data_IF_573642131988
#
_entry.id   IF_573642131988
#
_cell.length_a   1.000
_cell.length_b   1.000
_cell.length_c   1.000
_cell.angle_alpha   90.00
_cell.angle_beta   90.00
_cell.angle_gamma   90.00
#
_symmetry.space_group_name_H-M   'P 1'
#
loop_
_entity.id
_entity.type
_entity.pdbx_description
1 polymer ?
#
# COMPACT_ATOMS: atom_id res chain seq x y z
N UNK A 1 11.59 -35.02 1.57
CA UNK A 1 11.00 -34.92 0.72
C UNK A 1 12.21 -33.76 0.24
N UNK A 2 12.71 -33.16 -1.31
CA UNK A 2 13.73 -32.04 -1.17
C UNK A 2 12.82 -31.11 -1.58
N UNK A 3 12.71 -29.73 -1.37
CA UNK A 3 11.88 -28.74 -1.56
C UNK A 3 13.06 -27.70 -2.63
N UNK A 4 14.47 -27.93 -2.51
CA UNK A 4 15.34 -27.53 -3.23
C UNK A 4 15.07 -28.04 -4.94
N UNK A 5 14.22 -28.94 -4.79
CA UNK A 5 14.05 -29.91 -6.45
C UNK A 5 12.77 -29.09 -7.05
N UNK A 6 11.74 -28.49 -6.25
CA UNK A 6 10.60 -27.94 -6.30
C UNK A 6 10.42 -26.47 -6.25
N UNK A 7 11.76 -25.70 -6.09
CA UNK A 7 11.93 -24.25 -5.74
C UNK A 7 13.09 -23.56 -7.15
N UNK A 8 12.47 -22.29 -7.31
CA UNK A 8 13.58 -21.74 -8.19
C UNK A 8 13.39 -20.57 -7.72
N UNK A 9 15.02 -20.12 -7.72
CA UNK A 9 15.75 -19.32 -6.58
C UNK A 9 15.51 -17.65 -7.94
N UNK A 10 14.80 -16.42 -7.10
CA UNK A 10 14.51 -15.59 -7.77
C UNK A 10 15.76 -14.59 -7.45
N UNK A 11 16.09 -13.33 -8.06
CA UNK A 11 16.91 -12.49 -7.41
C UNK A 11 15.77 -11.73 -6.54
N UNK A 12 16.41 -10.61 -5.26
CA UNK A 12 15.15 -9.83 -4.76
C UNK A 12 14.54 -8.62 -5.50
N UNK A 13 15.21 -8.42 -6.55
CA UNK A 13 14.70 -7.21 -7.02
C UNK A 13 13.56 -7.59 -8.11
N UNK A 14 13.67 -9.00 -9.10
CA UNK A 14 13.23 -9.30 -8.83
C UNK A 14 11.40 -9.54 -8.38
N UNK A 15 11.98 -10.29 -7.40
CA UNK A 15 10.13 -10.34 -6.60
C UNK A 15 9.63 -8.97 -6.29
N UNK A 16 10.68 -8.01 -6.05
CA UNK A 16 10.27 -6.74 -5.85
C UNK A 16 9.61 -6.28 -6.84
N UNK A 17 10.19 -5.96 -8.04
CA UNK A 17 8.99 -5.85 -9.15
C UNK A 17 8.20 -6.02 -9.53
N UNK A 18 7.87 -7.61 -8.89
CA UNK A 18 6.67 -8.67 -9.10
C UNK A 18 5.22 -7.80 -8.93
N UNK A 19 6.08 -7.72 -7.24
CA UNK A 19 4.84 -7.60 -6.03
C UNK A 19 4.45 -6.12 -6.57
N UNK A 20 5.03 -5.09 -6.75
CA UNK A 20 5.21 -3.95 -7.05
C UNK A 20 4.03 -3.84 -8.46
N UNK A 21 4.46 -4.60 -9.02
CA UNK A 21 3.39 -4.34 -10.06
C UNK A 21 2.55 -5.50 -9.92
N UNK A 22 2.15 -6.73 -9.06
CA UNK A 22 0.70 -7.16 -8.94
C UNK A 22 0.27 -6.06 -7.80
N UNK A 23 0.36 -5.57 -7.07
CA UNK A 23 0.15 -4.34 -6.44
C UNK A 23 -0.71 -3.30 -7.17
N UNK A 24 0.44 -2.42 -7.99
CA UNK A 24 -0.86 -1.66 -8.83
C UNK A 24 -2.24 -1.98 -9.78
N UNK A 25 -1.85 -3.37 -10.49
CA UNK A 25 -2.57 -4.39 -10.96
C UNK A 25 -3.92 -4.49 -9.65
N UNK A 26 -4.21 -4.72 -8.75
CA UNK A 26 -4.46 -4.94 -7.84
C UNK A 26 -5.26 -3.18 -7.47
N UNK A 27 -4.68 -2.27 -7.77
CA UNK A 27 -5.56 -1.18 -7.23
C UNK A 27 -5.96 -0.78 -8.01
N UNK A 28 -5.38 -0.85 -9.97
CA UNK A 28 -6.27 -0.65 -10.94
C UNK A 28 -7.64 -1.28 -11.15
N UNK A 29 -7.69 -2.56 -10.73
CA UNK A 29 -8.75 -3.39 -10.85
C UNK A 29 -9.76 -2.73 -10.21
N UNK A 30 -9.63 -2.28 -8.36
CA UNK A 30 -10.40 -1.62 -7.78
C UNK A 30 -11.36 -0.92 -8.46
N UNK A 31 -10.64 0.12 -9.19
CA UNK A 31 -11.13 1.07 -10.42
C UNK A 31 -12.37 0.69 -11.12
N UNK A 32 -12.05 -0.42 -11.91
CA UNK A 32 -12.88 -1.01 -13.14
C UNK A 32 -13.92 -0.82 -12.69
N UNK A 33 -15.15 -0.64 -13.49
CA UNK A 33 -16.42 -0.29 -13.01
C UNK A 33 -17.11 -1.26 -13.85
N UNK A 34 -17.04 -1.75 -14.96
CA UNK A 34 -17.21 -2.71 -15.53
C UNK A 34 -16.97 -3.89 -15.30
N UNK A 35 -17.76 -4.36 -14.58
CA UNK A 35 -16.99 -5.72 -13.74
C UNK A 35 -17.06 -7.19 -14.96
N UNK A 36 -18.16 -7.11 -15.59
CA UNK A 36 -18.25 -7.93 -16.46
C UNK A 36 -16.76 -8.55 -17.26
N UNK A 37 -16.36 -7.57 -18.09
CA UNK A 37 -15.29 -7.29 -18.69
C UNK A 37 -14.12 -7.78 -17.83
N UNK A 38 -14.16 -7.73 -16.58
CA UNK A 38 -12.57 -7.70 -15.93
C UNK A 38 -12.70 -8.84 -15.08
N UNK A 39 -13.14 -10.19 -15.23
CA UNK A 39 -13.44 -11.24 -14.84
C UNK A 39 -12.16 -11.99 -14.89
N UNK A 40 -11.66 -12.16 -16.33
CA UNK A 40 -10.33 -12.73 -16.14
C UNK A 40 -9.12 -12.14 -15.74
N UNK A 41 -9.43 -10.72 -15.71
CA UNK A 41 -7.89 -9.70 -15.06
C UNK A 41 -7.99 -10.22 -13.35
N UNK A 42 -9.21 -9.76 -12.47
CA UNK A 42 -9.67 -10.01 -11.45
C UNK A 42 -9.15 -10.94 -11.32
N UNK A 43 -9.53 -12.26 -11.31
CA UNK A 43 -9.36 -13.78 -11.32
C UNK A 43 -7.59 -14.07 -10.83
N UNK A 44 -6.93 -13.42 -12.80
CA UNK A 44 -5.55 -13.53 -12.32
C UNK A 44 -4.77 -12.85 -11.16
N UNK A 45 -5.23 -11.55 -11.18
CA UNK A 45 -4.55 -10.63 -10.23
C UNK A 45 -4.71 -11.46 -8.69
N UNK A 46 -6.18 -11.38 -8.59
CA UNK A 46 -6.24 -12.02 -7.07
C UNK A 46 -5.25 -13.45 -6.93
N UNK A 47 -4.72 -14.45 -8.36
CA UNK A 47 -4.28 -15.49 -7.72
C UNK A 47 -2.81 -15.38 -7.42
N UNK A 48 -2.44 -14.05 -8.34
CA UNK A 48 -0.72 -13.41 -8.21
C UNK A 48 -0.30 -13.22 -7.26
N UNK A 49 -1.70 -11.95 -6.44
CA UNK A 49 -1.59 -11.43 -4.89
C UNK A 49 -1.48 -12.87 -4.07
N UNK A 50 -2.36 -13.51 -3.88
CA UNK A 50 -2.20 -14.78 -3.41
C UNK A 50 -0.95 -15.66 -3.45
N UNK A 51 -0.30 -16.03 -4.27
CA UNK A 51 1.04 -16.65 -4.30
C UNK A 51 1.86 -15.83 -3.99
N UNK A 52 1.85 -14.65 -3.99
CA UNK A 52 3.19 -13.75 -3.69
C UNK A 52 2.77 -14.31 -2.00
N UNK A 53 1.76 -13.71 -1.48
CA UNK A 53 1.31 -13.96 0.00
C UNK A 53 1.39 -15.36 0.57
N UNK A 54 1.38 -16.18 0.17
CA UNK A 54 1.78 -17.19 0.36
C UNK A 54 2.86 -17.77 0.66
N UNK A 55 3.86 -17.06 -0.29
CA UNK A 55 5.20 -16.98 0.07
C UNK A 55 5.69 -16.03 0.97
N UNK A 56 5.20 -15.38 2.06
CA UNK A 56 5.78 -14.51 2.70
C UNK A 56 5.54 -13.27 2.63
N UNK A 57 5.13 -12.75 1.26
CA UNK A 57 4.88 -11.11 0.69
C UNK A 57 3.73 -10.69 1.97
N UNK A 58 3.87 -9.37 2.00
CA UNK A 58 2.86 -8.36 3.04
C UNK A 58 3.02 -7.38 2.26
N UNK A 59 1.49 -6.78 1.90
CA UNK A 59 1.36 -5.43 1.39
C UNK A 59 0.53 -4.88 1.87
N UNK A 60 1.35 -3.74 2.84
CA UNK A 60 0.77 -2.75 3.51
C UNK A 60 0.41 -1.28 3.51
N UNK A 61 -0.88 -1.24 3.52
CA UNK A 61 -1.66 -0.11 3.35
C UNK A 61 -2.38 0.80 4.35
N UNK A 62 -1.49 2.25 4.09
CA UNK A 62 -1.23 3.45 5.50
C UNK A 62 -2.45 4.03 4.93
N UNK A 63 -3.16 4.11 3.74
CA UNK A 63 -3.93 5.12 3.14
C UNK A 63 -5.25 5.95 3.96
N UNK A 64 -5.32 6.74 4.56
CA UNK A 64 -6.19 7.56 5.51
C UNK A 64 -5.92 7.62 6.49
N UNK A 65 -4.28 7.21 7.32
CA UNK A 65 -3.87 7.19 8.46
C UNK A 65 -3.37 8.12 8.62
N UNK A 66 -3.18 8.93 9.69
CA UNK A 66 -2.35 9.86 10.13
C UNK A 66 -0.54 9.97 9.69
N UNK A 67 0.29 10.72 9.52
CA UNK A 67 1.32 10.14 8.99
C UNK A 67 2.10 10.73 10.17
N UNK A 68 3.22 9.42 10.28
CA UNK A 68 3.97 9.47 11.24
C UNK A 68 5.91 9.18 11.27
N UNK A 69 6.53 9.74 11.45
CA UNK A 69 7.69 9.49 11.01
C UNK A 69 8.41 8.05 11.03
N UNK A 70 7.79 7.45 11.75
CA UNK A 70 8.27 6.27 11.86
C UNK A 70 7.98 5.23 11.05
N UNK A 71 6.91 5.95 9.80
CA UNK A 71 6.18 4.88 9.17
C UNK A 71 7.53 4.82 7.89
N UNK A 72 7.16 3.09 7.29
CA UNK A 72 7.95 3.15 6.22
C UNK A 72 7.96 3.09 4.78
N UNK A 73 7.95 4.78 4.66
CA UNK A 73 7.41 5.43 3.71
C UNK A 73 8.04 6.68 3.44
N UNK A 74 8.55 6.74 1.99
CA UNK A 74 9.02 8.27 1.36
C UNK A 74 7.79 8.95 0.83
N UNK A 75 7.73 10.48 1.05
CA UNK A 75 6.70 11.11 0.74
C UNK A 75 7.09 11.38 -0.72
N UNK A 76 6.21 11.51 -1.64
CA UNK A 76 6.31 11.82 -2.98
C UNK A 76 5.84 13.34 -2.62
N UNK A 77 4.64 13.95 -2.33
CA UNK A 77 4.31 15.11 -2.51
C UNK A 77 3.64 14.90 -1.20
N UNK A 78 3.27 16.34 -0.95
CA UNK A 78 2.42 17.08 0.22
C UNK A 78 1.65 18.05 -0.58
N UNK A 79 0.18 17.99 -0.01
CA UNK A 79 -0.80 18.57 -0.82
C UNK A 79 -1.58 19.41 0.32
N UNK A 80 -1.95 20.47 0.01
CA UNK A 80 -2.95 21.26 1.04
C UNK A 80 -2.00 22.35 1.49
N UNK A 81 -2.73 23.16 2.23
CA UNK A 81 -1.94 24.72 2.58
C UNK A 81 -1.34 24.41 4.05
N UNK A 82 -0.33 25.19 4.24
CA UNK A 82 0.54 24.48 5.69
C UNK A 82 0.09 25.71 6.84
N UNK A 83 -1.01 25.07 7.78
CA UNK A 83 -1.25 26.02 8.58
C UNK A 83 -0.97 25.30 9.94
N UNK A 84 -1.12 25.90 11.07
CA UNK A 84 -0.45 25.66 12.62
C UNK A 84 -1.79 23.84 12.84
N UNK A 85 -2.48 24.22 12.40
CA UNK A 85 -3.01 23.12 13.50
C UNK A 85 -3.74 21.94 11.88
N UNK A 86 -2.97 21.98 11.46
CA UNK A 86 -2.90 20.83 10.20
C UNK A 86 -2.11 20.07 10.31
N UNK A 87 -2.72 18.22 10.40
CA UNK A 87 -2.43 17.45 10.47
C UNK A 87 -2.33 16.75 8.90
N UNK A 88 -0.90 15.85 8.92
CA UNK A 88 -0.75 15.47 7.25
C UNK A 88 -1.58 13.84 7.46
N UNK A 89 -2.23 13.84 6.77
CA UNK A 89 -2.92 12.38 6.67
C UNK A 89 -2.16 11.64 5.49
N UNK A 90 -2.09 10.31 4.87
CA UNK A 90 -1.77 9.44 4.00
C UNK A 90 -3.26 9.53 3.09
N UNK A 91 -2.40 10.08 2.25
CA UNK A 91 -3.55 10.69 1.17
C UNK A 91 -3.88 9.35 0.14
N UNK A 92 -2.58 9.10 -0.50
CA UNK A 92 -2.80 7.77 -1.36
C UNK A 92 -1.29 7.24 -1.36
N UNK A 93 -1.24 5.84 -1.57
CA UNK A 93 -0.27 5.50 -1.57
C UNK A 93 0.04 4.84 -3.15
N UNK A 94 1.54 5.44 -3.65
CA UNK A 94 1.59 5.25 -4.89
C UNK A 94 2.59 4.38 -5.03
N UNK A 95 2.96 3.46 -4.01
CA UNK A 95 3.88 2.34 -3.89
C UNK A 95 3.46 1.55 -2.77
N UNK A 96 3.65 0.23 -2.66
CA UNK A 96 2.92 -0.05 -1.28
C UNK A 96 4.30 -0.42 0.01
N UNK A 97 4.03 -0.01 1.06
CA UNK A 97 4.95 -1.10 1.99
C UNK A 97 4.95 -2.64 1.55
N UNK A 98 6.43 -3.26 1.05
CA UNK A 98 6.32 -4.58 0.97
C UNK A 98 6.85 -4.98 2.39
N UNK A 99 6.98 -6.17 3.05
CA UNK A 99 7.65 -7.18 3.65
C UNK A 99 7.40 -8.29 3.18
N UNK A 100 8.08 -8.92 3.68
CA UNK A 100 8.77 -10.36 2.91
C UNK A 100 8.73 -10.85 4.56
N UNK A 101 8.54 -11.84 5.05
CA UNK A 101 8.68 -12.83 6.39
C UNK A 101 9.02 -11.41 7.41
N UNK A 102 8.00 -10.81 7.73
CA UNK A 102 8.14 -9.49 8.45
C UNK A 102 9.20 -8.58 8.05
N UNK A 103 9.93 -8.95 7.53
CA UNK A 103 11.44 -8.40 7.13
C UNK A 103 10.75 -7.05 6.15
N UNK A 104 11.54 -5.75 6.38
CA UNK A 104 11.06 -4.86 5.67
C UNK A 104 11.51 -4.54 4.51
N UNK A 105 11.21 -4.87 3.18
CA UNK A 105 11.27 -5.25 1.69
C UNK A 105 11.65 -3.71 1.02
N UNK A 106 10.63 -3.20 1.04
CA UNK A 106 10.72 -2.06 0.37
C UNK A 106 9.87 -0.94 1.46
N UNK A 107 10.29 0.35 0.80
CA UNK A 107 9.82 1.09 1.58
C UNK A 107 8.28 1.64 0.68
N UNK A 108 6.91 2.13 1.09
CA UNK A 108 6.14 2.79 0.26
C UNK A 108 6.31 4.27 -0.03
N UNK A 109 5.37 4.13 -0.89
CA UNK A 109 5.51 5.93 -1.69
C UNK A 109 4.21 6.65 -1.16
N UNK A 110 4.27 7.15 -1.24
CA UNK A 110 2.83 8.16 -0.27
C UNK A 110 2.88 9.84 -0.77
N UNK A 111 1.64 10.38 -1.11
CA UNK A 111 1.89 11.33 -1.06
C UNK A 111 0.62 11.70 0.43
N UNK A 112 1.14 12.65 0.82
CA UNK A 112 0.35 13.26 1.79
C UNK A 112 -0.40 14.57 1.71
N UNK A 113 -1.90 15.26 2.44
CA UNK A 113 -2.42 16.28 2.50
C UNK A 113 -2.56 16.73 3.74
N UNK A 114 -2.69 17.71 3.82
CA UNK A 114 -2.87 18.62 5.45
C UNK A 114 -3.97 19.12 5.32
N UNK A 115 -4.70 18.61 6.71
CA UNK A 115 -6.18 18.94 7.05
C UNK A 115 -6.18 19.32 8.10
N UNK A 116 -6.98 20.00 8.45
CA UNK A 116 -7.08 20.07 9.83
C UNK A 116 -8.40 19.33 9.92
N UNK A 117 -7.89 19.73 11.80
CA UNK A 117 -8.90 18.89 12.83
C UNK A 117 -9.32 19.16 13.51
N UNK A 118 -10.71 19.76 13.34
CA UNK A 118 -11.02 20.71 15.01
C UNK A 118 -12.34 19.80 15.29
N UNK A 119 -12.62 18.62 15.22
CA UNK A 119 -13.76 17.87 15.72
C UNK A 119 -13.22 17.76 17.02
N UNK A 120 -12.32 17.18 17.59
CA UNK A 120 -12.47 17.21 19.12
C UNK A 120 -12.72 18.36 19.78
N UNK A 121 -11.84 19.39 19.28
CA UNK A 121 -12.33 20.82 20.34
C UNK A 121 -13.61 20.79 20.24
N UNK A 122 -14.01 20.65 19.13
CA UNK A 122 -16.00 21.57 18.97
C UNK A 122 -16.99 20.20 19.42
N UNK A 123 -16.68 19.09 19.74
CA UNK A 123 -17.47 18.21 20.11
C UNK A 123 -17.28 18.49 21.54
N UNK A 124 -16.22 17.93 22.15
CA UNK A 124 -15.48 18.43 23.44
C UNK A 124 -16.91 19.80 23.94
N UNK A 125 -16.85 20.81 23.79
CA UNK A 125 -17.15 21.80 24.10
C UNK A 125 -19.07 21.55 24.30
N UNK A 126 -19.49 20.55 23.08
CA UNK A 126 -20.55 20.27 23.83
C UNK A 126 -21.05 19.54 24.66
N UNK A 127 -20.10 18.95 25.43
CA UNK A 127 -20.55 18.32 26.55
C UNK A 127 -21.35 19.37 28.03
#
# INVERSE_FOLDING_TARGET
MNTKKDSILLPKDTVITLAIETWRLWQMMKRVKNKANSVGLRYSVRKMKDALEAQGCSFIDITGQRYDEGMAVDIIDIEGENKDNAVKLVKEMMAPIILFKNELLIYGQVILERKIVSIDTTKEGKR
#
